data_IF_050657963113
#
_entry.id   IF_050657963113
#
_cell.length_a   1.000
_cell.length_b   1.000
_cell.length_c   1.000
_cell.angle_alpha   90.00
_cell.angle_beta   90.00
_cell.angle_gamma   90.00
#
_symmetry.space_group_name_H-M   'P 1'
#
loop_
_entity.id
_entity.type
_entity.pdbx_description
1 polymer ?
#
# COMPACT_ATOMS: atom_id res chain seq x y z
N UNK A 1 0.00 21.79 4.69
CA UNK A 1 -0.99 21.16 3.71
C UNK A 1 -0.73 19.95 3.10
N UNK A 2 0.42 19.38 2.48
CA UNK A 2 0.85 18.18 1.90
C UNK A 2 0.27 16.79 2.84
N UNK A 3 1.04 17.00 4.20
CA UNK A 3 0.34 15.66 4.77
C UNK A 3 -0.85 15.21 5.16
N UNK A 4 -1.53 16.43 5.29
CA UNK A 4 -3.12 16.49 5.25
C UNK A 4 -3.73 15.92 4.03
N UNK A 5 -3.61 16.56 3.13
CA UNK A 5 -4.40 16.04 1.77
C UNK A 5 -4.06 14.69 1.20
N UNK A 6 -2.55 13.91 1.91
CA UNK A 6 -1.90 13.03 1.52
C UNK A 6 -2.78 12.15 2.01
N UNK A 7 -2.78 12.37 3.85
CA UNK A 7 -3.88 11.81 4.79
C UNK A 7 -5.14 11.55 3.78
N UNK A 8 -5.82 12.79 3.60
CA UNK A 8 -7.39 12.40 3.12
C UNK A 8 -7.42 11.16 1.70
N UNK A 9 -6.18 11.67 0.77
CA UNK A 9 -6.50 10.47 -0.13
C UNK A 9 -6.07 9.17 0.33
N UNK A 10 -5.26 9.10 1.34
CA UNK A 10 -4.79 7.53 1.87
C UNK A 10 -6.27 6.84 2.79
N UNK A 11 -6.94 7.88 3.15
CA UNK A 11 -8.29 7.10 3.72
C UNK A 11 -9.59 7.09 2.94
N UNK A 12 -9.28 7.70 1.73
CA UNK A 12 -10.20 8.24 0.89
C UNK A 12 -11.20 9.35 1.67
N UNK A 13 -10.87 9.99 2.30
CA UNK A 13 -11.97 11.02 2.23
C UNK A 13 -11.86 12.13 0.92
N UNK A 14 -10.79 11.99 0.63
CA UNK A 14 -10.36 12.45 -0.92
C UNK A 14 -10.75 11.03 -2.04
N UNK A 15 -11.78 10.72 -2.02
CA UNK A 15 -11.74 9.70 -3.35
C UNK A 15 -10.84 9.44 -4.77
N UNK A 16 -10.57 8.55 -5.04
CA UNK A 16 -10.09 8.10 -6.42
C UNK A 16 -10.66 9.19 -7.69
N UNK A 17 -10.18 9.71 -8.48
CA UNK A 17 -10.77 10.18 -9.43
C UNK A 17 -11.27 11.92 -9.41
N UNK A 18 -11.37 12.32 -8.01
CA UNK A 18 -11.64 13.29 -7.54
C UNK A 18 -10.66 14.14 -8.25
N UNK A 19 -11.55 15.48 -8.67
CA UNK A 19 -10.52 16.76 -9.51
C UNK A 19 -10.77 17.31 -8.42
N UNK A 20 -9.03 17.98 -8.35
CA UNK A 20 -8.61 18.32 -7.45
C UNK A 20 -8.32 20.21 -8.05
N UNK A 21 -8.76 21.17 -7.28
CA UNK A 21 -8.65 22.37 -7.55
C UNK A 21 -7.71 23.49 -6.53
N UNK A 22 -7.14 24.18 -6.92
CA UNK A 22 -6.65 25.47 -5.42
C UNK A 22 -7.62 25.89 -5.09
N UNK A 23 -8.74 26.29 -5.64
CA UNK A 23 -9.60 26.93 -5.18
C UNK A 23 -10.59 25.92 -4.27
N UNK A 24 -10.71 25.32 -4.64
CA UNK A 24 -11.54 24.01 -3.78
C UNK A 24 -10.85 23.91 -2.51
N UNK A 25 -9.48 23.36 -2.66
CA UNK A 25 -9.48 23.29 -1.30
C UNK A 25 -8.11 24.77 -0.17
N UNK A 26 -8.21 25.45 -1.15
CA UNK A 26 -7.73 26.69 -0.23
C UNK A 26 -9.10 26.93 0.99
N UNK A 27 -10.71 26.83 0.11
CA UNK A 27 -11.96 27.00 0.98
C UNK A 27 -11.63 25.16 1.83
N UNK A 28 -11.81 24.44 1.71
CA UNK A 28 -11.94 22.58 2.38
C UNK A 28 -11.03 23.46 3.45
N UNK A 29 -9.59 23.51 3.32
CA UNK A 29 -8.39 23.42 4.55
C UNK A 29 -8.41 25.26 5.21
N UNK A 30 -9.44 25.93 4.71
CA UNK A 30 -8.72 27.59 4.83
C UNK A 30 -7.87 27.65 5.40
N UNK A 31 -7.10 28.02 3.91
CA UNK A 31 -5.46 27.45 3.50
C UNK A 31 -4.84 28.46 2.62
N UNK A 32 -3.94 29.56 2.48
CA UNK A 32 -3.81 30.14 1.06
C UNK A 32 -3.36 29.32 0.14
N UNK A 33 -3.43 30.27 -1.21
CA UNK A 33 -3.00 29.04 -2.44
C UNK A 33 -1.30 28.27 -2.63
N UNK A 34 -0.50 29.22 -2.04
CA UNK A 34 0.99 28.98 -2.09
C UNK A 34 1.49 27.73 -1.46
N UNK A 35 0.61 27.01 -0.04
CA UNK A 35 0.76 25.78 0.62
C UNK A 35 0.04 24.95 -0.02
N UNK A 36 -0.99 24.85 -0.76
CA UNK A 36 -1.84 24.19 -1.93
C UNK A 36 -1.22 24.08 -2.89
N UNK A 37 -0.55 24.65 -3.68
CA UNK A 37 0.15 24.67 -4.76
C UNK A 37 1.16 23.72 -4.58
N UNK A 38 1.43 23.86 -3.61
CA UNK A 38 3.38 22.84 -3.35
C UNK A 38 2.76 22.07 -2.79
N UNK A 39 1.55 21.15 -2.21
CA UNK A 39 1.19 20.06 -1.49
C UNK A 39 0.64 19.24 -3.05
N UNK A 40 0.48 19.93 -4.13
CA UNK A 40 -0.32 19.12 -5.29
C UNK A 40 0.68 18.87 -5.87
N UNK A 41 1.75 19.85 -6.25
CA UNK A 41 3.16 19.34 -6.98
C UNK A 41 3.57 18.35 -6.22
N UNK A 42 3.94 18.09 -4.99
CA UNK A 42 4.36 16.90 -4.11
C UNK A 42 3.50 16.04 -4.25
N UNK A 43 2.46 16.25 -3.91
CA UNK A 43 1.32 14.78 -4.54
C UNK A 43 1.38 14.08 -5.73
N UNK A 44 1.65 14.67 -6.60
CA UNK A 44 1.86 14.76 -8.43
C UNK A 44 3.53 14.18 -8.36
N UNK A 45 4.39 14.48 -7.90
CA UNK A 45 5.70 13.71 -7.94
C UNK A 45 5.49 12.97 -7.08
N UNK A 46 4.78 12.40 -5.99
CA UNK A 46 4.37 11.31 -5.30
C UNK A 46 3.27 10.62 -5.96
N UNK A 47 2.83 10.64 -7.06
CA UNK A 47 2.23 9.89 -8.48
C UNK A 47 0.63 9.56 -7.33
N UNK A 48 0.41 10.53 -6.25
CA UNK A 48 -0.56 10.23 -5.51
C UNK A 48 -2.00 10.71 -6.40
N UNK A 49 -1.93 11.89 -7.31
CA UNK A 49 -2.70 12.57 -7.95
C UNK A 49 -1.56 12.66 -9.59
N UNK A 50 -2.61 12.41 -10.43
CA UNK A 50 -1.86 12.77 -11.73
C UNK A 50 -2.59 13.81 -12.52
N UNK A 51 -2.23 14.18 -14.26
CA UNK A 51 -3.22 15.04 -14.61
C UNK A 51 -3.88 14.53 -15.71
N UNK A 52 -5.07 14.63 -15.89
CA UNK A 52 -6.23 13.98 -16.81
C UNK A 52 -6.38 15.29 -17.51
N UNK A 53 -5.76 15.14 -18.93
CA UNK A 53 -5.97 16.62 -19.47
C UNK A 53 -5.09 17.99 -18.65
N UNK A 54 -6.61 18.74 -18.45
CA UNK A 54 -6.23 19.95 -17.98
C UNK A 54 -6.56 19.98 -16.52
N UNK A 55 -7.04 18.67 -16.08
CA UNK A 55 -7.55 18.60 -14.55
C UNK A 55 -6.76 17.57 -13.78
N UNK A 56 -6.35 18.22 -12.49
CA UNK A 56 -5.11 17.42 -11.49
C UNK A 56 -6.38 16.52 -11.17
N UNK A 57 -6.17 14.97 -11.01
CA UNK A 57 -7.15 14.32 -9.98
C UNK A 57 -6.38 13.22 -9.06
N UNK A 58 -7.18 12.59 -8.47
CA UNK A 58 -6.58 11.85 -7.81
C UNK A 58 -6.82 10.43 -7.84
N UNK A 59 -5.03 9.80 -8.28
CA UNK A 59 -4.90 8.64 -9.20
C UNK A 59 -5.65 7.65 -8.67
N UNK A 60 -6.51 6.90 -9.65
CA UNK A 60 -7.16 5.78 -9.68
C UNK A 60 -5.88 4.60 -10.39
N UNK A 61 -6.19 3.32 -10.40
CA UNK A 61 -5.63 2.39 -10.95
C UNK A 61 -6.82 1.18 -11.57
N UNK A 62 -5.99 1.10 -12.93
CA UNK A 62 -7.05 -0.12 -13.69
C UNK A 62 -6.20 -1.45 -12.66
N UNK A 63 -7.44 -2.13 -12.96
CA UNK A 63 -7.10 -4.04 -13.21
C UNK A 63 -5.63 -4.47 -13.11
N UNK A 64 -5.18 -4.04 -14.68
CA UNK A 64 -4.03 -4.34 -15.17
C UNK A 64 -2.77 -3.44 -14.71
N UNK A 65 -2.77 -2.27 -14.24
CA UNK A 65 -1.87 -1.75 -13.38
C UNK A 65 -1.06 -2.31 -12.12
N UNK A 66 -2.83 -2.77 -11.18
CA UNK A 66 -2.66 -3.48 -10.23
C UNK A 66 -2.17 -4.79 -10.24
N UNK A 67 -2.39 -5.64 -11.44
CA UNK A 67 -1.45 -7.13 -11.68
C UNK A 67 -0.29 -6.50 -11.83
N UNK A 68 -0.08 -5.69 -12.66
CA UNK A 68 1.67 -5.45 -13.31
C UNK A 68 2.37 -4.89 -11.57
N UNK A 69 2.03 -3.92 -10.98
CA UNK A 69 2.83 -3.48 -9.67
C UNK A 69 2.90 -4.92 -9.10
N UNK A 70 2.02 -5.64 -8.92
CA UNK A 70 2.16 -6.47 -8.15
C UNK A 70 2.93 -8.16 -8.16
N UNK A 71 2.89 -7.95 -9.83
CA UNK A 71 3.89 -9.30 -10.04
C UNK A 71 5.34 -8.91 -9.59
N UNK A 72 5.82 -7.00 -9.88
CA UNK A 72 6.75 -6.41 -9.52
C UNK A 72 7.26 -6.99 -8.42
N UNK A 73 6.20 -6.84 -7.49
CA UNK A 73 6.26 -6.73 -5.69
C UNK A 73 7.01 -8.34 -5.43
N UNK A 74 5.77 -9.39 -6.24
CA UNK A 74 6.30 -10.88 -5.72
C UNK A 74 6.96 -11.43 -5.91
N UNK A 75 8.22 -10.71 -7.25
CA UNK A 75 9.89 -10.91 -7.75
C UNK A 75 10.56 -10.08 -6.46
N UNK A 76 10.13 -9.14 -6.42
CA UNK A 76 11.11 -8.22 -5.79
C UNK A 76 11.40 -9.14 -3.85
N UNK A 77 9.82 -9.14 -3.29
CA UNK A 77 9.48 -9.89 -1.94
C UNK A 77 10.24 -10.92 -1.91
N UNK A 78 9.91 -11.72 -2.99
CA UNK A 78 10.28 -13.33 -2.95
C UNK A 78 12.54 -13.52 -2.64
N UNK A 79 12.36 -12.29 -3.61
CA UNK A 79 13.98 -12.12 -3.65
C UNK A 79 14.89 -11.79 -2.37
N UNK A 80 13.89 -10.43 -1.78
CA UNK A 80 14.34 -10.12 -0.29
C UNK A 80 14.12 -11.11 0.68
N UNK A 81 13.25 -11.81 0.61
CA UNK A 81 12.88 -12.89 1.80
C UNK A 81 13.91 -14.14 2.00
N UNK A 82 14.61 -14.73 0.31
CA UNK A 82 15.53 -15.41 0.45
C UNK A 82 17.15 -14.78 0.51
N UNK A 83 17.13 -13.17 0.53
CA UNK A 83 18.26 -12.65 0.63
C UNK A 83 18.44 -12.30 2.19
N UNK A 84 16.98 -12.81 3.17
CA UNK A 84 17.34 -11.87 4.32
C UNK A 84 17.58 -12.84 5.02
N UNK A 85 17.24 -14.80 4.93
CA UNK A 85 17.24 -16.49 5.17
C UNK A 85 19.24 -16.40 4.85
N UNK A 86 19.64 -16.31 3.39
CA UNK A 86 20.76 -16.10 3.40
C UNK A 86 22.16 -15.46 4.47
N UNK A 87 21.38 -14.65 5.00
CA UNK A 87 22.25 -13.32 5.65
C UNK A 87 22.67 -13.34 7.07
N UNK A 88 21.07 -14.51 7.57
CA UNK A 88 20.99 -14.48 9.04
C UNK A 88 20.69 -13.34 9.68
N UNK A 89 19.87 -12.63 8.56
CA UNK A 89 19.63 -11.11 8.99
C UNK A 89 18.69 -11.72 9.46
N UNK A 90 18.34 -11.48 11.27
CA UNK A 90 17.28 -11.56 12.29
C UNK A 90 16.46 -10.44 11.39
N UNK A 91 15.20 -10.37 10.48
CA UNK A 91 14.56 -8.65 10.44
C UNK A 91 14.89 -8.31 11.37
N UNK A 92 15.05 -7.00 11.00
CA UNK A 92 15.21 -6.30 12.91
C UNK A 92 14.22 -6.13 13.44
N UNK A 93 14.19 -5.77 14.78
CA UNK A 93 13.21 -5.50 15.89
C UNK A 93 11.53 -5.28 15.64
N UNK A 94 11.71 -4.03 14.22
CA UNK A 94 10.41 -4.44 12.95
C UNK A 94 9.59 -5.68 13.31
N UNK A 95 10.33 -6.82 13.11
CA UNK A 95 9.24 -8.39 12.50
C UNK A 95 8.72 -8.35 14.03
N UNK A 96 9.63 -7.92 15.47
CA UNK A 96 8.65 -8.32 16.73
C UNK A 96 7.70 -7.74 17.19
N UNK A 97 7.46 -6.11 16.45
CA UNK A 97 6.27 -5.38 16.83
C UNK A 97 5.51 -5.42 15.58
N UNK A 98 5.78 -6.07 14.66
CA UNK A 98 4.97 -6.02 13.09
C UNK A 98 3.57 -6.08 13.17
N UNK A 99 2.88 -7.45 13.92
CA UNK A 99 1.26 -7.24 14.81
C UNK A 99 1.09 -5.86 15.02
N UNK A 100 1.56 -5.26 16.09
CA UNK A 100 0.91 -3.92 16.58
C UNK A 100 0.70 -2.79 15.43
N UNK A 101 2.27 -2.93 14.44
CA UNK A 101 2.42 -1.80 13.28
C UNK A 101 1.25 -2.34 12.11
N UNK A 102 0.48 -3.19 12.48
CA UNK A 102 -0.01 -4.09 11.10
C UNK A 102 -1.97 -3.48 11.93
N UNK A 103 -1.72 -3.80 12.85
CA UNK A 103 -3.02 -3.09 13.67
C UNK A 103 -3.32 -2.10 13.67
N UNK A 104 -2.22 -0.94 13.80
CA UNK A 104 -2.31 0.87 13.77
C UNK A 104 -2.75 1.00 12.17
N UNK A 105 -1.72 0.13 11.37
CA UNK A 105 -2.23 -0.04 10.26
C UNK A 105 -3.88 0.18 9.55
N UNK A 106 -4.36 -1.01 9.81
CA UNK A 106 -5.68 -1.54 9.35
C UNK A 106 -6.29 -0.05 9.86
N UNK A 107 -6.21 0.16 11.04
CA UNK A 107 -7.28 1.24 12.00
C UNK A 107 -6.92 2.52 11.09
N UNK A 108 -5.65 2.83 10.32
CA UNK A 108 -5.29 4.65 10.04
C UNK A 108 -5.83 4.37 8.43
N UNK A 109 -5.77 3.00 7.69
CA UNK A 109 -5.93 2.67 6.62
C UNK A 109 -6.97 1.55 6.30
N UNK A 110 -8.54 2.01 6.38
CA UNK A 110 -9.00 0.58 6.29
C UNK A 110 -9.32 -0.16 5.03
N UNK A 111 -8.43 0.43 4.05
CA UNK A 111 -8.95 -0.31 2.82
C UNK A 111 -7.56 -0.68 2.37
N UNK A 112 -6.63 -1.55 3.14
CA UNK A 112 -5.54 -2.50 3.25
C UNK A 112 -6.39 -3.90 2.77
N UNK A 113 -5.66 -4.57 2.30
CA UNK A 113 -6.39 -6.23 2.06
C UNK A 113 -6.51 -7.00 3.86
N UNK A 114 -6.11 -6.06 4.61
CA UNK A 114 -5.98 -6.70 6.01
C UNK A 114 -7.38 -6.61 6.25
N UNK A 115 -8.27 -5.54 6.01
CA UNK A 115 -9.78 -5.90 6.23
C UNK A 115 -10.75 -6.46 5.65
N UNK A 116 -9.97 -7.47 4.54
CA UNK A 116 -10.39 -8.34 3.85
C UNK A 116 -10.82 -9.58 5.07
N UNK A 117 -12.00 -10.72 4.84
CA UNK A 117 -12.53 -11.80 6.02
C UNK A 117 -11.32 -12.94 5.95
N UNK A 118 -10.82 -13.03 6.92
CA UNK A 118 -9.40 -14.31 7.08
C UNK A 118 -8.40 -13.85 6.64
N UNK A 119 -8.11 -12.89 5.87
CA UNK A 119 -6.57 -12.30 5.60
C UNK A 119 -5.47 -12.15 7.19
N UNK A 120 -6.49 -11.68 8.21
CA UNK A 120 -5.45 -11.27 8.91
C UNK A 120 -4.73 -12.32 9.44
N UNK A 121 -5.11 -13.71 9.89
CA UNK A 121 -4.81 -14.74 10.33
C UNK A 121 -4.33 -15.66 9.23
N UNK A 122 -4.34 -15.35 8.01
CA UNK A 122 -3.52 -16.24 7.13
C UNK A 122 -2.11 -15.26 6.93
N UNK A 123 -2.35 -13.98 7.03
CA UNK A 123 -0.88 -12.67 7.38
C UNK A 123 -0.07 -13.66 8.56
N UNK A 124 -0.49 -13.52 9.41
CA UNK A 124 0.19 -14.34 10.87
C UNK A 124 0.76 -15.24 10.45
N UNK A 125 -0.16 -16.04 9.63
CA UNK A 125 0.60 -17.58 9.91
C UNK A 125 1.95 -17.63 8.51
N UNK A 126 1.71 -16.63 7.58
CA UNK A 126 2.80 -16.55 6.80
C UNK A 126 3.94 -16.00 7.34
N UNK A 127 3.32 -14.82 8.79
CA UNK A 127 5.02 -13.99 8.74
C UNK A 127 5.64 -15.34 9.48
N UNK A 128 5.04 -15.84 10.91
CA UNK A 128 5.45 -16.92 11.79
C UNK A 128 6.51 -18.01 10.61
N UNK A 129 5.96 -17.99 10.22
CA UNK A 129 6.84 -19.34 8.66
C UNK A 129 7.60 -18.66 8.03
N UNK A 130 7.70 -17.93 7.73
CA UNK A 130 8.91 -16.91 6.95
C UNK A 130 9.77 -16.38 7.92
N UNK A 131 9.36 -16.06 9.05
CA UNK A 131 10.48 -16.15 10.51
C UNK A 131 10.96 -16.95 10.58
N UNK A 132 10.58 -18.41 10.68
CA UNK A 132 11.32 -19.39 11.05
C UNK A 132 11.72 -20.23 9.77
N UNK A 133 11.49 -20.04 8.71
CA UNK A 133 12.38 -20.16 7.14
C UNK A 133 13.64 -19.46 7.39
N UNK A 134 13.44 -17.65 7.60
CA UNK A 134 14.59 -17.12 7.64
C UNK A 134 15.44 -17.39 8.65
N UNK A 135 15.33 -17.63 10.46
CA UNK A 135 15.93 -18.49 11.17
C UNK A 135 16.99 -19.45 11.10
N UNK A 136 16.07 -20.36 10.18
CA UNK A 136 16.39 -21.68 9.27
C UNK A 136 17.68 -21.58 8.52
N UNK A 137 17.72 -20.69 7.69
CA UNK A 137 18.59 -20.28 6.82
C UNK A 137 18.13 -21.15 5.50
N UNK A 138 16.61 -21.19 5.47
CA UNK A 138 16.20 -21.33 4.26
C UNK A 138 15.60 -20.71 3.52
N UNK A 139 16.66 -20.26 2.34
CA UNK A 139 15.83 -19.43 1.49
C UNK A 139 15.09 -19.40 0.47
N UNK A 140 14.92 -20.97 0.06
CA UNK A 140 13.84 -21.24 -1.10
C UNK A 140 12.51 -21.16 -0.49
N UNK A 141 12.49 -21.60 0.99
CA UNK A 141 10.83 -21.27 1.47
C UNK A 141 10.93 -19.96 2.01
N UNK A 142 11.85 -19.32 2.39
CA UNK A 142 11.21 -17.85 3.02
C UNK A 142 10.97 -17.22 1.80
N UNK A 143 11.58 -17.57 0.45
CA UNK A 143 10.95 -16.85 -0.79
C UNK A 143 9.70 -17.43 -1.50
N UNK A 144 10.01 -18.76 -1.30
CA UNK A 144 8.18 -19.02 -1.41
C UNK A 144 7.07 -18.02 -0.55
N UNK A 145 7.24 -17.96 0.48
CA UNK A 145 6.73 -18.12 1.64
C UNK A 145 6.14 -16.01 1.15
N UNK A 146 7.17 -15.43 0.80
CA UNK A 146 6.88 -14.07 0.83
C UNK A 146 6.41 -13.80 -0.82
N UNK A 147 6.51 -14.44 -1.52
CA UNK A 147 5.84 -14.62 -2.86
C UNK A 147 4.31 -14.90 -2.81
N UNK A 148 4.01 -16.43 -2.16
CA UNK A 148 2.44 -16.42 -1.58
C UNK A 148 1.93 -15.79 -1.00
N UNK A 149 2.68 -14.93 -0.20
CA UNK A 149 1.85 -13.89 0.54
C UNK A 149 1.45 -12.67 -0.19
N UNK A 150 1.75 -12.32 -1.04
CA UNK A 150 2.09 -11.28 -2.17
C UNK A 150 0.54 -11.13 -3.28
N UNK A 151 0.78 -12.83 -3.78
CA UNK A 151 -0.01 -13.18 -4.50
C UNK A 151 -1.20 -13.18 -4.23
N UNK A 152 -1.41 -13.57 -2.71
CA UNK A 152 -2.92 -13.63 -2.19
C UNK A 152 -2.66 -12.23 -1.77
N UNK A 153 -2.67 -11.50 -1.39
CA UNK A 153 -2.56 -9.63 -1.37
C UNK A 153 -3.01 -9.24 -2.80
N UNK A 154 -2.71 -9.87 -3.88
CA UNK A 154 -2.90 -9.77 -4.94
C UNK A 154 -4.46 -10.18 -5.59
N UNK A 155 -4.81 -11.25 -5.02
CA UNK A 155 -5.80 -11.56 -5.56
C UNK A 155 -7.32 -11.20 -4.74
N UNK A 156 -7.11 -10.93 -3.39
CA UNK A 156 -7.56 -10.21 -2.17
C UNK A 156 -7.75 -8.90 -3.02
N UNK A 157 -6.74 -8.01 -3.41
CA UNK A 157 -7.10 -6.50 -4.03
C UNK A 157 -7.67 -6.57 -5.52
N UNK A 158 -7.79 -7.34 -6.54
CA UNK A 158 -9.16 -8.05 -7.47
C UNK A 158 -10.25 -7.96 -6.90
N UNK A 159 -10.74 -8.87 -6.04
CA UNK A 159 -11.36 -8.74 -5.00
C UNK A 159 -12.33 -7.67 -4.90
N UNK A 160 -11.74 -7.26 -4.59
CA UNK A 160 -11.89 -5.72 -3.50
C UNK A 160 -12.08 -4.37 -4.58
N UNK A 161 -11.41 -4.37 -6.02
CA UNK A 161 -11.65 -3.96 -7.06
C UNK A 161 -12.94 -4.46 -7.86
N UNK A 162 -12.84 -5.63 -8.10
CA UNK A 162 -14.17 -5.94 -8.67
C UNK A 162 -15.56 -5.70 -8.24
N UNK A 163 -15.46 -5.57 -6.76
CA UNK A 163 -16.54 -5.37 -5.96
C UNK A 163 -16.82 -3.71 -5.74
N UNK A 164 -15.94 -3.06 -5.58
CA UNK A 164 -15.87 -1.76 -5.71
C UNK A 164 -14.29 -1.28 -6.82
N UNK A 165 -15.30 -0.85 -8.21
CA UNK A 165 -13.91 -0.18 -8.93
C UNK A 165 -12.78 1.42 -7.96
N UNK A 166 -13.95 1.77 -7.83
CA UNK A 166 -13.67 3.52 -7.11
C UNK A 166 -12.55 3.53 -5.77
N UNK A 167 -12.38 2.26 -5.32
CA UNK A 167 -11.87 1.84 -4.05
C UNK A 167 -10.27 2.21 -4.81
N UNK A 168 -10.18 1.72 -5.67
CA UNK A 168 -8.15 1.70 -5.62
C UNK A 168 -7.74 2.45 -6.46
#
# INVERSE_FOLDING_TARGET
MYSRLREDILTRTTPPDESLTEMALTQRYAASRTPVREALQRLEQDGLVERRGKVLTVRSHTAEEIVDMYESRIILEQAAAAKAARKRTTPSSSLVGLPEGLDQQVRRYPLTTLTYPGRWETVLTHYEALIQAIESEDTTTAGAIAAAHMSESLNIRLQMYASNPGVL
#
